data_IF_422197457938
#
_entry.id   IF_422197457938
#
_cell.length_a   1.000
_cell.length_b   1.000
_cell.length_c   1.000
_cell.angle_alpha   90.00
_cell.angle_beta   90.00
_cell.angle_gamma   90.00
#
_symmetry.space_group_name_H-M   'P 1'
#
loop_
_entity.id
_entity.type
_entity.pdbx_description
1 polymer ?
#
# COMPACT_ATOMS: atom_id res chain seq x y z
N UNK A 1 20.97 -1.19 -21.16
CA UNK A 1 21.08 -1.77 -20.23
C UNK A 1 19.75 -1.19 -18.59
N UNK A 2 18.62 -1.75 -18.67
CA UNK A 2 17.65 -1.28 -17.92
C UNK A 2 17.41 -1.07 -16.55
N UNK A 3 17.53 0.07 -15.95
CA UNK A 3 17.33 0.74 -14.80
C UNK A 3 16.01 -0.54 -14.51
N UNK A 4 15.85 -1.78 -14.15
CA UNK A 4 14.92 -2.25 -13.27
C UNK A 4 15.40 -1.89 -12.17
N UNK A 5 15.17 -0.73 -12.14
CA UNK A 5 15.02 -0.23 -10.16
C UNK A 5 13.87 -0.94 -9.94
N UNK A 6 13.87 -0.74 -8.84
CA UNK A 6 12.77 -1.70 -8.06
C UNK A 6 11.66 -0.73 -7.44
N UNK A 7 11.21 0.49 -9.08
CA UNK A 7 10.20 1.71 -9.14
C UNK A 7 8.65 0.34 -8.67
N UNK A 8 8.58 -0.14 -7.35
CA UNK A 8 7.32 -0.29 -6.86
C UNK A 8 6.58 1.06 -7.15
N UNK A 9 5.81 0.43 -8.19
CA UNK A 9 5.26 1.66 -8.56
C UNK A 9 3.73 1.81 -7.93
N UNK A 10 3.91 2.90 -7.02
CA UNK A 10 3.48 3.33 -5.92
C UNK A 10 2.58 4.64 -6.32
N UNK A 11 2.62 4.24 -7.89
CA UNK A 11 0.69 5.19 -8.38
C UNK A 11 -0.03 3.98 -8.28
N UNK A 12 0.03 3.22 -8.17
CA UNK A 12 -1.11 2.14 -8.32
C UNK A 12 -1.23 1.33 -6.59
N UNK A 13 -0.47 2.00 -5.70
CA UNK A 13 -0.46 1.68 -4.13
C UNK A 13 -1.72 1.98 -3.83
N UNK A 14 -2.46 3.01 -3.87
CA UNK A 14 -4.20 3.16 -3.50
C UNK A 14 -4.79 1.63 -4.53
N UNK A 15 -4.71 1.21 -5.16
CA UNK A 15 -4.96 -0.60 -6.11
C UNK A 15 -4.89 -1.63 -4.94
N UNK A 16 -3.85 -1.69 -4.48
CA UNK A 16 -2.84 -2.92 -4.11
C UNK A 16 -3.11 -3.27 -2.23
N UNK A 17 -3.33 -2.23 -1.55
CA UNK A 17 -3.31 -2.72 0.45
C UNK A 17 -4.26 -3.88 -0.09
N UNK A 18 -4.23 -4.88 0.41
CA UNK A 18 -5.31 -5.75 1.16
C UNK A 18 -5.85 -5.29 2.20
N UNK A 19 -7.39 -5.14 2.00
CA UNK A 19 -8.09 -4.69 3.04
C UNK A 19 -7.28 -5.46 4.85
N UNK A 20 -7.38 -6.78 4.70
CA UNK A 20 -7.05 -7.30 5.67
C UNK A 20 -5.77 -6.86 6.41
N UNK A 21 -4.46 -6.82 5.41
CA UNK A 21 -3.60 -5.79 6.04
C UNK A 21 -3.65 -4.58 6.33
N UNK A 22 -5.05 -3.97 5.88
CA UNK A 22 -4.88 -2.44 6.23
C UNK A 22 -5.50 -2.38 7.59
N UNK A 23 -6.72 -3.70 7.52
CA UNK A 23 -7.30 -4.41 9.14
C UNK A 23 -6.32 -4.19 10.28
N UNK A 24 -5.33 -5.20 10.20
CA UNK A 24 -4.36 -5.12 10.93
C UNK A 24 -3.35 -4.17 11.41
N UNK A 25 -2.99 -3.49 10.15
CA UNK A 25 -2.06 -2.20 10.64
C UNK A 25 -2.98 -1.33 11.71
N UNK A 26 -4.43 -1.23 11.32
CA UNK A 26 -5.43 -0.01 12.23
C UNK A 26 -5.15 -0.87 13.75
N UNK A 27 -4.99 -2.37 13.77
CA UNK A 27 -5.29 -2.69 14.85
C UNK A 27 -4.18 -2.45 15.91
N UNK A 28 -2.91 -2.87 15.61
CA UNK A 28 -1.69 -2.44 15.77
C UNK A 28 -1.23 -0.89 16.20
N UNK A 29 -1.56 0.01 15.50
CA UNK A 29 -1.56 1.04 15.66
C UNK A 29 -2.89 1.87 16.80
N UNK A 30 -3.46 0.73 17.27
CA UNK A 30 -4.60 1.29 18.30
C UNK A 30 -5.87 1.67 17.88
N UNK A 31 -5.70 1.69 16.64
CA UNK A 31 -7.26 1.90 16.19
C UNK A 31 -8.60 0.67 15.32
N UNK A 32 -8.90 0.61 17.14
CA UNK A 32 -9.88 -1.04 17.48
C UNK A 32 -11.36 -0.58 17.45
N UNK A 33 -12.05 -1.45 17.51
CA UNK A 33 -13.79 -1.37 17.47
C UNK A 33 -14.19 -0.79 16.70
N UNK A 34 -15.29 0.04 17.18
CA UNK A 34 -16.26 1.01 16.45
C UNK A 34 -15.34 1.77 14.99
N UNK A 35 -14.06 2.36 15.38
CA UNK A 35 -13.44 2.87 14.84
C UNK A 35 -12.76 2.60 13.28
N UNK A 36 -12.09 1.30 14.18
CA UNK A 36 -11.34 0.85 12.82
C UNK A 36 -13.05 -0.17 11.82
N UNK A 37 -14.11 -0.66 12.03
CA UNK A 37 -15.09 -0.86 11.59
C UNK A 37 -15.82 -0.20 10.63
N UNK A 38 -15.74 1.67 11.05
CA UNK A 38 -16.23 2.54 10.12
C UNK A 38 -15.40 2.89 8.93
N UNK A 39 -13.81 3.01 9.27
CA UNK A 39 -12.88 3.19 8.21
C UNK A 39 -12.99 2.17 7.62
N UNK A 40 -13.14 0.72 8.27
CA UNK A 40 -12.96 -0.41 6.87
C UNK A 40 -14.30 -0.16 5.87
N UNK A 41 -15.31 -0.05 6.71
CA UNK A 41 -16.50 0.48 5.81
C UNK A 41 -16.06 1.55 4.48
N UNK A 42 -15.60 2.10 4.73
CA UNK A 42 -15.40 3.51 4.17
C UNK A 42 -14.50 3.04 2.70
N UNK A 43 -13.50 1.65 3.25
CA UNK A 43 -12.75 1.70 1.96
C UNK A 43 -13.56 0.54 1.18
N UNK A 44 -14.15 -0.57 1.82
CA UNK A 44 -14.55 -1.55 1.60
C UNK A 44 -16.12 -1.88 0.47
N UNK A 45 -16.84 -0.79 1.01
CA UNK A 45 -18.39 -0.81 0.30
C UNK A 45 -18.12 0.10 -0.39
N UNK A 46 -17.33 -0.14 -1.89
CA UNK A 46 -17.41 1.12 -3.06
C UNK A 46 -17.68 0.05 -4.42
N UNK A 47 -18.44 0.71 -5.44
CA UNK A 47 -18.43 0.23 -6.25
C UNK A 47 -18.31 0.78 -8.14
N UNK A 48 -17.47 0.65 -8.75
CA UNK A 48 -16.91 1.22 -9.40
C UNK A 48 -17.53 0.50 -11.20
N UNK A 49 -17.74 1.22 -12.22
CA UNK A 49 -17.58 1.66 -13.79
C UNK A 49 -16.74 2.05 -14.15
N UNK A 50 -16.44 1.23 -15.26
CA UNK A 50 -14.98 2.31 -16.05
C UNK A 50 -16.19 2.17 -17.31
N UNK A 51 -15.79 3.09 -18.45
CA UNK A 51 -16.31 3.50 -19.85
C UNK A 51 -14.89 2.78 -20.21
N UNK A 52 -15.68 1.83 -21.23
CA UNK A 52 -14.61 1.03 -21.99
C UNK A 52 -14.85 1.50 -23.76
N UNK A 53 -14.57 2.13 -24.72
CA UNK A 53 -15.09 2.74 -25.68
C UNK A 53 -16.10 3.59 -25.85
N UNK A 54 -16.38 4.44 -24.52
CA UNK A 54 -17.31 5.43 -24.72
C UNK A 54 -18.53 4.93 -23.99
N UNK A 55 -18.69 3.35 -23.50
CA UNK A 55 -19.73 2.87 -23.17
C UNK A 55 -19.07 2.48 -21.40
N UNK A 56 -20.54 2.60 -20.92
CA UNK A 56 -20.21 2.37 -19.35
C UNK A 56 -20.12 0.79 -19.13
N UNK A 57 -19.17 0.29 -18.35
CA UNK A 57 -19.30 -1.09 -17.89
C UNK A 57 -20.03 -1.42 -17.01
N UNK A 58 -20.54 -3.00 -16.55
CA UNK A 58 -21.19 -3.51 -15.37
C UNK A 58 -20.29 -2.82 -13.74
N UNK A 59 -21.21 -2.66 -13.21
CA UNK A 59 -20.37 -2.26 -11.79
C UNK A 59 -19.77 -3.53 -11.39
N UNK A 60 -18.44 -3.20 -10.86
CA UNK A 60 -17.70 -3.97 -10.17
C UNK A 60 -17.20 -3.52 -8.67
N UNK A 61 -17.17 -4.65 -7.93
CA UNK A 61 -16.82 -4.00 -6.43
C UNK A 61 -15.15 -4.64 -6.58
N UNK A 62 -14.06 -3.64 -6.35
CA UNK A 62 -12.54 -3.93 -5.79
C UNK A 62 -12.40 -5.09 -4.66
N UNK A 63 -11.42 -6.12 -4.73
CA UNK A 63 -10.81 -6.86 -3.32
C UNK A 63 -9.69 -6.37 -2.88
N UNK A 64 -9.09 -5.18 -2.79
CA UNK A 64 -8.18 -4.73 -2.51
C UNK A 64 -8.09 -3.12 -2.96
N UNK A 65 -7.41 -2.27 -2.24
CA UNK A 65 -6.96 -0.79 -2.70
C UNK A 65 -8.28 0.01 -1.74
N UNK A 66 -7.58 1.32 -1.70
CA UNK A 66 -8.08 2.74 -0.63
C UNK A 66 -8.16 3.63 -1.88
N UNK A 67 -9.90 4.66 -1.47
CA UNK A 67 -10.17 4.93 -2.40
C UNK A 67 -9.26 6.33 -2.80
N UNK A 68 -9.06 6.73 -3.82
CA UNK A 68 -8.65 7.62 -4.31
C UNK A 68 -9.45 8.92 -4.06
N UNK A 69 -8.76 10.28 -3.17
CA UNK A 69 -9.79 11.44 -3.26
C UNK A 69 -10.69 11.15 -1.78
N UNK A 70 -10.34 10.16 -0.81
CA UNK A 70 -10.87 9.80 0.37
C UNK A 70 -10.04 10.77 1.22
N UNK A 71 -9.94 11.20 2.15
CA UNK A 71 -9.22 12.58 3.37
C UNK A 71 -8.61 11.30 3.99
N UNK A 72 -9.06 10.26 4.22
CA UNK A 72 -8.70 8.97 4.95
C UNK A 72 -7.11 8.03 4.58
N UNK A 73 -7.63 8.44 3.06
CA UNK A 73 -6.75 7.43 2.40
C UNK A 73 -5.11 7.59 2.12
N UNK A 74 -4.92 8.99 2.80
CA UNK A 74 -3.09 9.44 2.33
C UNK A 74 -2.79 9.01 3.72
N UNK A 75 -3.47 9.05 5.46
CA UNK A 75 -3.48 8.52 6.36
C UNK A 75 -3.13 7.07 6.29
N UNK A 76 -4.28 6.27 5.61
CA UNK A 76 -3.51 5.20 5.93
C UNK A 76 -2.78 4.05 4.90
N UNK A 77 -2.25 5.37 4.07
CA UNK A 77 -1.25 4.58 3.12
C UNK A 77 -0.22 5.17 4.26
N UNK A 78 0.19 5.84 4.64
CA UNK A 78 1.45 6.59 5.54
C UNK A 78 1.84 4.79 6.44
N UNK A 79 0.22 4.70 7.34
CA UNK A 79 0.25 3.62 8.27
C UNK A 79 0.71 2.47 7.63
N UNK A 80 0.47 2.14 6.52
CA UNK A 80 1.00 0.65 5.49
C UNK A 80 2.59 1.11 5.33
N UNK A 81 2.79 2.06 5.18
CA UNK A 81 4.46 2.53 4.72
C UNK A 81 5.26 2.21 5.91
N UNK A 82 4.45 2.62 6.75
CA UNK A 82 5.47 2.49 8.34
C UNK A 82 5.25 1.13 8.38
N UNK A 83 4.42 -0.05 8.74
CA UNK A 83 4.23 -1.06 9.42
C UNK A 83 5.14 -1.89 8.27
N UNK A 84 5.08 -1.64 6.62
CA UNK A 84 6.07 -2.55 5.40
C UNK A 84 7.16 -2.01 5.72
N UNK A 85 7.72 -0.73 6.23
CA UNK A 85 9.28 -0.56 6.34
C UNK A 85 9.57 -1.07 7.70
N UNK A 86 8.90 -1.42 8.71
CA UNK A 86 9.23 -2.75 10.14
C UNK A 86 9.50 -3.43 9.70
N UNK A 87 8.26 -4.28 8.60
CA UNK A 87 8.37 -5.80 8.32
C UNK A 87 9.85 -5.96 7.55
N UNK A 88 10.46 -5.00 6.74
CA UNK A 88 11.58 -5.14 5.74
C UNK A 88 12.99 -5.48 6.82
N UNK A 89 12.63 -4.17 7.70
CA UNK A 89 13.51 -4.02 8.56
C UNK A 89 14.23 -5.12 9.30
N UNK A 90 12.99 -6.02 9.75
CA UNK A 90 13.22 -7.18 10.50
C UNK A 90 13.63 -8.17 10.07
N UNK A 91 12.89 -8.13 8.64
CA UNK A 91 13.83 -9.16 7.69
C UNK A 91 15.04 -9.13 7.54
N UNK A 92 15.60 -7.62 6.84
CA UNK A 92 17.29 -7.36 7.20
C UNK A 92 18.05 -7.81 8.32
N UNK A 93 17.74 -7.71 9.70
CA UNK A 93 17.94 -8.26 11.15
C UNK A 93 17.97 -9.56 10.90
N UNK A 94 16.85 -10.65 10.24
CA UNK A 94 17.09 -11.75 10.24
C UNK A 94 18.05 -12.69 9.06
N UNK A 95 18.35 -11.66 8.37
CA UNK A 95 19.47 -12.07 7.01
C UNK A 95 18.72 -12.81 6.12
N UNK A 96 16.92 -12.63 5.94
CA UNK A 96 16.38 -13.31 5.27
C UNK A 96 16.25 -12.54 3.76
N UNK A 97 16.13 -10.74 4.04
CA UNK A 97 15.78 -9.70 3.62
C UNK A 97 17.76 -9.54 2.64
N UNK A 98 18.33 -9.28 1.33
CA UNK A 98 19.18 -8.96 1.17
C UNK A 98 19.19 -7.12 0.79
N UNK A 99 20.02 -6.27 1.34
CA UNK A 99 19.66 -4.89 0.63
C UNK A 99 20.64 -4.88 -0.31
N UNK A 100 20.01 -4.30 -1.22
CA UNK A 100 20.88 -4.02 -2.69
C UNK A 100 21.63 -2.58 -2.35
N UNK A 101 23.26 -2.78 -3.28
CA UNK A 101 23.94 -2.05 -3.49
C UNK A 101 24.24 -1.07 -4.39
N UNK A 102 24.20 -0.09 -4.90
CA UNK A 102 23.72 0.79 -6.03
C UNK A 102 25.84 0.62 -6.42
N UNK A 103 26.55 0.90 -5.50
CA UNK A 103 27.91 0.85 -6.06
C UNK A 103 29.06 -0.12 -4.89
N UNK A 104 30.08 0.28 -5.32
CA UNK A 104 31.33 -0.80 -4.27
C UNK A 104 30.96 0.20 -2.77
N UNK A 105 30.96 1.51 -2.75
CA UNK A 105 30.95 1.84 -1.18
C UNK A 105 30.00 2.98 -1.00
N UNK A 106 29.23 2.60 -1.80
CA UNK A 106 27.85 2.94 -1.76
C UNK A 106 26.66 2.50 -0.43
N UNK A 107 25.65 3.20 0.23
CA UNK A 107 24.71 2.52 1.15
C UNK A 107 24.25 1.29 0.62
N UNK A 108 23.48 0.62 1.28
CA UNK A 108 23.20 -0.38 1.26
C UNK A 108 21.41 -0.18 0.93
N UNK A 109 20.63 -0.42 0.64
CA UNK A 109 19.62 0.14 0.29
C UNK A 109 18.27 -0.83 0.03
N UNK A 110 17.63 -0.64 1.36
CA UNK A 110 16.47 -2.15 1.68
C UNK A 110 15.69 -1.47 0.39
N UNK A 111 14.58 -0.09 1.07
CA UNK A 111 13.29 0.14 0.42
C UNK A 111 13.42 1.54 0.15
N UNK A 112 12.48 1.95 -0.76
CA UNK A 112 12.37 3.42 -0.87
C UNK A 112 10.77 4.01 -1.09
N UNK A 113 10.52 4.38 -0.39
CA UNK A 113 8.59 4.94 -0.68
C UNK A 113 8.88 6.39 -1.15
N UNK A 114 7.84 6.32 -2.00
CA UNK A 114 7.66 7.72 -3.09
C UNK A 114 6.18 7.96 -3.13
N UNK A 115 5.44 8.90 -2.36
CA UNK A 115 4.38 9.16 -2.73
C UNK A 115 4.16 10.38 -3.65
N UNK A 116 3.40 10.30 -4.65
CA UNK A 116 2.92 11.50 -5.83
C UNK A 116 1.56 11.73 -6.14
#
# INVERSE_FOLDING_TARGET
MGYIAWKIHLAKAYDRPQWGFIKQVLEEFGITGKMNNLIMSCITNVQYKVIVNGELSESFTPKCGIRQADPLSPYIFVLCMEKLSHIISQKLSEGTWKPVRISRRGPAISHLFFCG
#
